data_IF_037062439251
#
_entry.id   IF_037062439251
#
_cell.length_a   1.000
_cell.length_b   1.000
_cell.length_c   1.000
_cell.angle_alpha   90.00
_cell.angle_beta   90.00
_cell.angle_gamma   90.00
#
_symmetry.space_group_name_H-M   'P 1'
#
loop_
_entity.id
_entity.type
_entity.pdbx_description
1 polymer ?
#
# COMPACT_ATOMS: atom_id res chain seq x y z
N UNK A 1 -28.92 15.84 -13.18
CA UNK A 1 -28.61 15.76 -11.98
C UNK A 1 -26.79 16.70 -12.46
N UNK A 2 -27.03 17.66 -11.97
CA UNK A 2 -25.95 18.81 -12.19
C UNK A 2 -24.59 18.20 -11.61
N UNK A 3 -23.71 18.05 -12.16
CA UNK A 3 -22.30 17.58 -12.05
C UNK A 3 -22.27 18.85 -11.05
N UNK A 4 -21.66 18.59 -9.65
CA UNK A 4 -21.24 19.75 -9.01
C UNK A 4 -19.20 20.32 -8.60
N UNK A 5 -19.48 21.16 -10.47
CA UNK A 5 -17.85 21.49 -11.07
C UNK A 5 -17.14 21.55 -9.85
N UNK A 6 -17.28 22.58 -9.13
CA UNK A 6 -16.72 22.99 -8.04
C UNK A 6 -16.18 21.47 -7.09
N UNK A 7 -17.32 20.73 -6.66
CA UNK A 7 -16.60 20.07 -5.99
C UNK A 7 -15.42 18.63 -6.39
N UNK A 8 -16.23 18.71 -8.04
CA UNK A 8 -14.81 18.23 -8.64
C UNK A 8 -13.63 18.84 -8.58
N UNK A 9 -13.21 19.57 -9.10
CA UNK A 9 -12.20 21.12 -8.73
C UNK A 9 -11.29 20.66 -7.50
N UNK A 10 -12.10 20.43 -6.66
CA UNK A 10 -11.76 20.83 -5.08
C UNK A 10 -11.27 19.56 -4.83
N UNK A 11 -11.90 18.67 -5.10
CA UNK A 11 -11.30 16.94 -5.15
C UNK A 11 -10.01 16.56 -5.74
N UNK A 12 -10.32 16.87 -7.17
CA UNK A 12 -9.10 16.74 -7.74
C UNK A 12 -7.67 17.71 -7.68
N UNK A 13 -8.11 18.68 -6.91
CA UNK A 13 -7.11 19.67 -6.22
C UNK A 13 -6.28 19.02 -5.26
N UNK A 14 -6.96 18.70 -4.27
CA UNK A 14 -6.78 17.89 -3.17
C UNK A 14 -5.76 16.59 -3.22
N UNK A 15 -6.22 15.84 -4.63
CA UNK A 15 -5.52 14.73 -4.97
C UNK A 15 -4.16 14.83 -5.31
N UNK A 16 -4.23 16.07 -6.41
CA UNK A 16 -2.63 16.49 -6.74
C UNK A 16 -1.90 16.89 -5.55
N UNK A 17 -2.36 17.46 -5.05
CA UNK A 17 -1.46 18.20 -3.71
C UNK A 17 -1.01 17.30 -2.76
N UNK A 18 -1.91 16.09 -2.91
CA UNK A 18 -1.34 15.00 -1.99
C UNK A 18 -0.04 13.97 -2.94
N UNK A 19 -0.01 14.07 -4.11
CA UNK A 19 0.61 13.64 -5.17
C UNK A 19 2.05 14.22 -4.76
N UNK A 20 1.75 15.60 -4.90
CA UNK A 20 2.98 16.31 -5.45
C UNK A 20 3.92 16.27 -3.76
N UNK A 21 3.07 16.26 -2.77
CA UNK A 21 3.84 16.00 -0.98
C UNK A 21 4.96 15.27 -1.25
N UNK A 22 3.81 13.89 -1.53
CA UNK A 22 3.90 12.23 -1.53
C UNK A 22 5.36 11.90 -2.14
N UNK A 23 5.34 12.74 -3.28
CA UNK A 23 6.80 12.89 -4.49
C UNK A 23 7.40 13.45 -3.89
N UNK A 24 7.64 14.80 -3.07
CA UNK A 24 8.65 15.54 -2.34
C UNK A 24 9.11 14.66 -1.19
N UNK A 25 8.37 14.05 -0.50
CA UNK A 25 8.91 13.44 0.82
C UNK A 25 9.55 12.38 0.69
N UNK A 26 9.18 12.14 -0.95
CA UNK A 26 9.89 10.19 -1.90
C UNK A 26 11.14 10.23 -1.87
N UNK A 27 11.54 11.65 -2.77
CA UNK A 27 12.73 12.31 -2.95
C UNK A 27 13.82 12.25 -2.09
N UNK A 28 13.34 13.42 -0.60
CA UNK A 28 13.85 13.02 0.47
C UNK A 28 14.12 11.96 1.22
N UNK A 29 13.49 11.27 1.55
CA UNK A 29 13.59 9.87 2.13
C UNK A 29 14.69 8.74 1.03
N UNK A 30 14.70 8.76 -0.10
CA UNK A 30 15.47 7.58 -0.78
C UNK A 30 16.64 8.52 -0.61
N UNK A 31 16.98 9.66 -0.53
CA UNK A 31 18.20 10.79 -0.43
C UNK A 31 19.43 10.40 1.14
N UNK A 32 18.18 10.09 2.05
CA UNK A 32 18.77 9.73 3.20
C UNK A 32 18.69 8.26 3.58
N UNK A 33 18.42 7.32 2.89
CA UNK A 33 18.21 6.22 2.75
C UNK A 33 19.44 5.76 2.13
N UNK A 34 19.68 6.14 1.43
CA UNK A 34 20.44 5.89 0.51
C UNK A 34 22.38 6.57 1.00
N UNK A 35 22.20 7.19 1.75
CA UNK A 35 23.28 7.95 2.19
C UNK A 35 23.51 7.04 3.77
N UNK A 36 22.63 6.54 4.77
CA UNK A 36 22.32 5.57 5.78
C UNK A 36 23.14 4.48 5.24
N UNK A 37 22.39 3.54 4.42
CA UNK A 37 22.55 1.89 4.29
C UNK A 37 23.82 1.89 2.81
N UNK A 38 24.38 3.13 2.46
CA UNK A 38 25.25 3.12 0.88
C UNK A 38 24.31 2.53 -0.26
N UNK A 39 25.34 2.26 -1.17
CA UNK A 39 25.09 1.89 -2.22
C UNK A 39 24.67 0.14 -2.26
N UNK A 40 24.68 -0.81 -1.84
CA UNK A 40 25.21 -1.32 -1.90
C UNK A 40 23.80 -2.36 -1.12
N UNK A 41 23.42 -1.67 -0.13
CA UNK A 41 22.42 -2.54 1.20
C UNK A 41 21.61 -1.49 0.19
N UNK A 42 21.16 -0.46 -0.01
CA UNK A 42 20.24 0.07 -0.85
C UNK A 42 19.55 -0.37 -2.07
N UNK A 43 20.65 -0.88 -2.89
CA UNK A 43 20.33 -2.17 -3.67
C UNK A 43 19.75 -3.36 -3.43
N UNK A 44 20.49 -4.13 -2.49
CA UNK A 44 19.63 -5.29 -1.56
C UNK A 44 18.42 -4.65 -1.34
N UNK A 45 17.84 -3.83 -0.40
CA UNK A 45 16.71 -3.20 0.02
C UNK A 45 15.97 -3.45 -1.49
N UNK A 46 16.30 -2.59 -2.35
CA UNK A 46 15.32 -2.67 -3.57
C UNK A 46 15.39 -3.40 -4.47
N UNK A 47 16.13 -4.49 -4.64
CA UNK A 47 15.72 -5.62 -5.36
C UNK A 47 15.07 -7.04 -4.44
N UNK A 48 15.05 -6.66 -2.84
CA UNK A 48 14.05 -7.43 -2.25
C UNK A 48 12.81 -7.08 -1.74
N UNK A 49 12.65 -5.68 -1.96
CA UNK A 49 11.55 -4.69 -2.20
C UNK A 49 10.64 -5.36 -3.25
N UNK A 50 11.56 -5.00 -4.75
CA UNK A 50 11.02 -5.53 -5.57
C UNK A 50 10.60 -6.70 -6.19
N UNK A 51 10.67 -8.06 -5.69
CA UNK A 51 9.57 -9.41 -5.12
C UNK A 51 8.78 -8.95 -4.54
N UNK A 52 8.32 -7.90 -3.66
CA UNK A 52 7.05 -7.65 -2.62
C UNK A 52 6.40 -6.47 -4.18
N UNK A 53 7.10 -6.11 -4.45
CA UNK A 53 6.40 -5.06 -5.34
C UNK A 53 5.45 -5.63 -6.19
N UNK A 54 6.13 -7.08 -6.93
CA UNK A 54 4.88 -7.86 -7.78
C UNK A 54 3.98 -7.97 -7.16
N UNK A 55 3.41 -8.42 -5.70
CA UNK A 55 2.09 -8.88 -5.59
C UNK A 55 1.03 -7.16 -5.61
N UNK A 56 1.67 -6.08 -5.89
CA UNK A 56 0.49 -5.25 -5.75
C UNK A 56 0.00 -4.63 -6.70
N UNK A 57 0.67 -5.67 -8.13
CA UNK A 57 -0.65 -6.10 -9.08
C UNK A 57 -1.83 -6.36 -8.39
N UNK A 58 -1.82 -7.33 -7.60
CA UNK A 58 -2.79 -8.36 -6.38
C UNK A 58 -3.87 -6.89 -6.05
N UNK A 59 -3.31 -5.64 -5.30
CA UNK A 59 -3.50 -5.13 -4.80
C UNK A 59 -4.44 -4.00 -5.73
N UNK A 60 -3.91 -3.49 -6.54
CA UNK A 60 -4.56 -2.26 -7.30
C UNK A 60 -5.63 -3.27 -8.31
N UNK A 61 -5.79 -4.29 -8.34
CA UNK A 61 -6.76 -5.10 -9.39
C UNK A 61 -8.44 -4.86 -7.95
N UNK A 62 -7.82 -5.19 -6.89
CA UNK A 62 -9.21 -6.48 -5.83
C UNK A 62 -9.04 -4.17 -5.19
N UNK A 63 -8.57 -3.56 -4.94
CA UNK A 63 -8.80 -1.86 -5.01
C UNK A 63 -9.85 -1.39 -5.87
N UNK A 64 -9.46 -1.38 -7.26
CA UNK A 64 -10.79 -0.87 -8.57
C UNK A 64 -11.80 -1.95 -8.21
N UNK A 65 -12.00 -3.21 -8.04
CA UNK A 65 -13.16 -4.14 -7.58
C UNK A 65 -13.87 -3.71 -6.49
N UNK A 66 -13.04 -3.20 -5.43
CA UNK A 66 -14.12 -2.70 -4.02
C UNK A 66 -14.66 -1.66 -4.53
N UNK A 67 -13.84 -0.73 -4.93
CA UNK A 67 -14.67 0.58 -5.16
C UNK A 67 -16.00 0.70 -6.01
N UNK A 68 -15.71 -0.13 -7.22
CA UNK A 68 -16.66 -0.83 -7.89
C UNK A 68 -17.94 -0.97 -7.33
N UNK A 69 -17.71 -1.91 -6.36
CA UNK A 69 -18.70 -2.77 -5.64
C UNK A 69 -19.46 -1.88 -4.70
N UNK A 70 -18.89 -1.01 -3.87
CA UNK A 70 -18.77 0.24 -3.01
C UNK A 70 -19.75 1.04 -3.33
N UNK A 71 -19.70 1.64 -4.91
CA UNK A 71 -19.79 3.01 -5.55
C UNK A 71 -21.45 2.52 -5.74
N UNK A 72 -21.56 1.52 -6.35
CA UNK A 72 -22.70 0.81 -6.75
C UNK A 72 -23.81 0.81 -5.74
N UNK A 73 -23.59 0.17 -4.70
CA UNK A 73 -24.51 0.11 -3.22
C UNK A 73 -24.39 1.51 -2.76
N UNK A 74 -23.90 2.61 -2.44
CA UNK A 74 -23.44 3.37 -2.43
C UNK A 74 -24.71 4.39 -3.25
N UNK A 75 -24.78 4.17 -4.38
CA UNK A 75 -25.97 5.17 -5.44
C UNK A 75 -27.00 4.24 -5.50
N UNK A 76 -27.18 3.33 -4.95
CA UNK A 76 -28.49 2.87 -4.36
C UNK A 76 -28.96 2.82 -2.97
N UNK A 77 -28.54 3.42 -2.13
CA UNK A 77 -28.59 4.08 -0.96
C UNK A 77 -29.13 2.64 -0.14
N UNK A 78 -28.56 1.44 -0.22
CA UNK A 78 -28.80 0.50 0.29
C UNK A 78 -27.39 -0.07 1.49
N UNK A 79 -27.94 0.49 2.60
CA UNK A 79 -27.02 0.67 3.65
C UNK A 79 -26.49 -0.83 4.19
N UNK A 80 -27.92 -1.83 3.96
CA UNK A 80 -27.78 -3.24 4.41
C UNK A 80 -26.79 -4.03 3.68
N UNK A 81 -26.97 -3.94 2.63
CA UNK A 81 -26.09 -4.59 1.45
C UNK A 81 -24.71 -4.01 1.38
N UNK A 82 -24.45 -2.58 1.95
CA UNK A 82 -22.99 -2.06 1.93
C UNK A 82 -22.20 -2.70 3.06
N UNK A 83 -22.83 -2.44 4.17
CA UNK A 83 -22.44 -3.60 5.01
C UNK A 83 -22.32 -5.05 5.00
N UNK A 84 -23.10 -5.70 4.52
CA UNK A 84 -22.60 -7.07 3.70
C UNK A 84 -21.75 -7.24 2.89
N UNK A 85 -21.46 -6.20 1.97
CA UNK A 85 -20.23 -6.46 0.88
C UNK A 85 -18.99 -5.93 1.64
N UNK A 86 -19.16 -5.08 2.48
CA UNK A 86 -17.84 -4.57 3.59
C UNK A 86 -17.40 -5.49 4.11
N UNK A 87 -18.56 -6.35 4.79
CA UNK A 87 -18.14 -7.54 5.74
C UNK A 87 -17.42 -8.72 4.75
N UNK A 88 -17.93 -9.06 3.89
CA UNK A 88 -17.21 -10.06 2.76
C UNK A 88 -16.22 -9.95 2.26
N UNK A 89 -15.71 -8.23 1.90
CA UNK A 89 -14.41 -7.82 1.70
C UNK A 89 -13.21 -8.04 2.80
N UNK A 90 -13.48 -7.64 3.88
CA UNK A 90 -12.69 -7.87 5.06
C UNK A 90 -12.28 -9.38 5.18
N UNK A 91 -12.99 -10.16 4.83
CA UNK A 91 -12.83 -12.09 5.18
C UNK A 91 -12.34 -11.77 3.88
N UNK A 92 -12.18 -11.76 2.41
CA UNK A 92 -11.97 -11.99 1.25
C UNK A 92 -10.40 -11.58 1.11
N UNK A 93 -10.08 -10.50 1.81
CA UNK A 93 -8.78 -9.84 1.81
C UNK A 93 -7.96 -10.16 3.39
N UNK A 94 -8.62 -10.71 4.17
CA UNK A 94 -8.03 -12.03 4.88
C UNK A 94 -7.65 -13.26 4.70
N UNK A 95 -7.94 -14.13 3.48
CA UNK A 95 -7.81 -14.85 3.46
C UNK A 95 -6.74 -14.93 2.15
N UNK A 96 -7.02 -13.70 1.06
CA UNK A 96 -6.00 -13.28 0.32
C UNK A 96 -4.43 -13.02 1.04
N UNK A 97 -4.51 -12.38 1.78
CA UNK A 97 -3.16 -12.34 2.49
C UNK A 97 -2.58 -13.19 3.22
N UNK A 98 -3.68 -14.45 3.85
CA UNK A 98 -3.27 -15.70 4.03
C UNK A 98 -2.44 -16.24 2.90
N UNK A 99 -2.91 -16.23 1.96
CA UNK A 99 -2.30 -16.92 0.50
C UNK A 99 -1.20 -16.00 0.30
N UNK A 100 -1.27 -15.10 0.19
CA UNK A 100 0.08 -14.14 -0.31
C UNK A 100 0.94 -14.42 0.87
N UNK A 101 1.09 -14.61 2.23
CA UNK A 101 2.16 -15.00 2.97
C UNK A 101 2.86 -15.76 2.92
N UNK A 102 1.62 -17.35 2.98
CA UNK A 102 2.17 -18.85 2.56
C UNK A 102 3.11 -18.64 1.04
N UNK A 103 2.76 -18.41 -0.30
CA UNK A 103 3.12 -17.56 -1.65
C UNK A 103 4.77 -17.07 -0.98
N UNK A 104 4.61 -16.11 -0.23
CA UNK A 104 5.95 -14.96 -0.54
C UNK A 104 7.15 -16.32 0.50
N UNK A 105 6.48 -16.80 1.56
CA UNK A 105 7.27 -17.66 2.85
C UNK A 105 7.93 -19.01 1.97
N UNK A 106 7.35 -19.56 0.97
CA UNK A 106 7.79 -20.25 0.29
C UNK A 106 8.29 -20.11 -1.15
N UNK A 107 7.53 -19.76 -1.86
CA UNK A 107 8.40 -18.80 -3.26
C UNK A 107 9.44 -17.81 -2.98
N UNK A 108 8.80 -16.71 -1.95
CA UNK A 108 9.85 -15.59 -1.77
C UNK A 108 11.65 -15.93 -1.28
N UNK A 109 10.94 -16.60 -0.55
CA UNK A 109 12.34 -16.82 0.59
C UNK A 109 13.53 -18.00 -0.06
N UNK A 110 12.29 -18.97 -0.83
CA UNK A 110 13.07 -19.98 -1.60
C UNK A 110 14.14 -18.81 -2.79
N UNK A 111 13.52 -18.04 -3.47
CA UNK A 111 14.12 -17.05 -4.48
C UNK A 111 15.18 -15.87 -4.11
N UNK A 112 14.64 -15.67 -2.73
CA UNK A 112 15.74 -14.81 -2.01
C UNK A 112 17.19 -15.49 -2.23
N UNK A 113 17.10 -16.78 -1.24
CA UNK A 113 18.30 -17.59 -0.90
C UNK A 113 18.94 -18.28 -1.81
N UNK A 114 18.19 -18.32 -3.09
CA UNK A 114 18.86 -19.46 -4.04
C UNK A 114 19.42 -18.93 -5.73
N UNK A 115 18.40 -17.38 -5.75
CA UNK A 115 18.40 -16.73 -7.15
C UNK A 115 19.35 -15.42 -6.90
N UNK A 116 19.23 -15.08 -5.78
CA UNK A 116 19.44 -13.70 -5.56
C UNK A 116 21.33 -13.60 -5.59
N UNK A 117 21.88 -12.80 -6.15
CA UNK A 117 23.20 -13.34 -5.82
C UNK A 117 23.56 -12.37 -4.20
N UNK A 118 23.52 -12.29 -3.16
CA UNK A 118 23.69 -11.46 -2.00
C UNK A 118 24.68 -12.50 -1.24
N UNK A 119 25.55 -11.11 -0.97
CA UNK A 119 27.07 -11.71 0.02
C UNK A 119 26.54 -12.43 0.87
N UNK A 120 26.99 -13.71 1.72
CA UNK A 120 26.35 -14.39 2.66
C UNK A 120 26.56 -13.60 4.04
N UNK A 121 27.54 -12.16 4.49
CA UNK A 121 27.12 -11.72 5.39
C UNK A 121 25.31 -10.87 5.65
N UNK A 122 25.23 -10.16 4.22
CA UNK A 122 23.84 -10.05 4.43
C UNK A 122 22.82 -10.96 3.57
N UNK A 123 22.82 -11.92 3.80
CA UNK A 123 21.73 -12.47 3.38
C UNK A 123 20.69 -12.26 4.74
N UNK A 124 21.10 -12.15 5.94
CA UNK A 124 19.73 -12.53 7.68
C UNK A 124 19.44 -11.13 7.20
N UNK A 125 20.03 -10.26 6.76
CA UNK A 125 19.51 -8.49 7.02
C UNK A 125 18.44 -8.35 5.62
N UNK A 126 18.65 -8.89 4.17
CA UNK A 126 18.08 -9.28 3.53
C UNK A 126 16.68 -9.95 3.25
N UNK A 127 16.79 -11.21 4.32
CA UNK A 127 15.38 -12.14 4.51
C UNK A 127 14.48 -10.98 5.80
N UNK A 128 15.10 -10.22 6.64
CA UNK A 128 14.80 -9.51 7.57
C UNK A 128 13.49 -8.60 6.87
N UNK A 129 14.33 -7.64 5.90
CA UNK A 129 13.48 -6.89 5.38
C UNK A 129 12.58 -7.28 4.08
N UNK A 130 12.88 -8.69 3.60
CA UNK A 130 11.75 -9.32 3.46
C UNK A 130 10.50 -9.27 3.77
N UNK A 131 10.47 -9.96 5.13
CA UNK A 131 9.62 -10.21 5.97
C UNK A 131 8.95 -8.97 6.74
N UNK A 132 9.92 -7.78 6.98
CA UNK A 132 8.77 -6.79 7.29
C UNK A 132 8.41 -6.14 5.85
N UNK A 133 8.87 -6.31 4.84
CA UNK A 133 8.17 -5.56 3.29
C UNK A 133 6.67 -6.43 3.33
N UNK A 134 6.81 -7.80 2.92
CA UNK A 134 5.49 -8.52 3.51
C UNK A 134 4.41 -8.03 4.79
N UNK A 135 5.21 -7.75 5.43
CA UNK A 135 4.09 -7.34 6.58
C UNK A 135 3.62 -6.10 6.14
N UNK A 136 4.20 -5.32 5.87
CA UNK A 136 4.10 -4.02 5.55
C UNK A 136 3.07 -4.15 4.03
N UNK A 137 2.93 -4.81 3.36
CA UNK A 137 1.96 -5.27 2.20
C UNK A 137 0.75 -5.35 2.46
N UNK A 138 0.84 -6.56 3.88
CA UNK A 138 -0.46 -7.12 4.04
C UNK A 138 -0.98 -6.28 5.12
N UNK A 139 -0.57 -4.72 5.96
CA UNK A 139 -1.61 -4.36 6.29
C UNK A 139 -2.07 -3.47 5.52
N UNK A 140 -1.19 -3.34 4.29
CA UNK A 140 -1.61 -2.14 3.25
C UNK A 140 -2.93 -2.96 2.69
N UNK A 141 -2.64 -4.47 2.21
CA UNK A 141 -4.23 -5.16 1.87
C UNK A 141 -4.99 -5.33 2.69
N UNK A 142 -5.01 -5.25 4.13
CA UNK A 142 -5.98 -5.23 4.64
C UNK A 142 -6.97 -3.57 4.76
N UNK A 143 -6.29 -2.67 4.48
CA UNK A 143 -6.53 -1.30 4.72
C UNK A 143 -7.07 -1.41 3.08
N UNK A 144 -7.48 -1.74 2.25
CA UNK A 144 -8.36 -1.62 0.85
C UNK A 144 -10.01 -1.65 1.58
N UNK A 145 -10.58 -2.05 2.15
CA UNK A 145 -12.01 -2.15 2.38
C UNK A 145 -12.15 -0.51 2.47
N UNK A 146 -11.28 0.04 3.78
CA UNK A 146 -11.55 0.80 4.28
C UNK A 146 -11.00 2.01 3.17
N UNK A 147 -10.08 2.23 2.52
CA UNK A 147 -9.77 2.86 1.28
C UNK A 147 -10.80 2.63 0.24
N UNK A 148 -10.81 1.99 -0.25
CA UNK A 148 -12.59 1.62 -1.57
C UNK A 148 -13.50 2.42 -0.78
N UNK A 149 -14.15 2.47 1.20
CA UNK A 149 -14.92 3.16 1.05
C UNK A 149 -15.16 4.44 1.05
N UNK A 150 -13.77 4.80 1.67
CA UNK A 150 -13.57 6.45 1.91
C UNK A 150 -13.55 7.39 0.28
N UNK A 151 -12.92 6.44 -0.47
CA UNK A 151 -13.17 6.93 -1.68
C UNK A 151 -14.53 7.11 -2.87
N UNK A 152 -15.12 5.73 -2.70
CA UNK A 152 -16.55 5.27 -3.15
C UNK A 152 -17.88 6.86 -2.02
N UNK A 153 -17.21 6.99 -1.05
CA UNK A 153 -18.14 8.85 -0.48
C UNK A 153 -17.63 9.53 -0.87
N UNK A 154 -16.71 9.75 -1.97
CA UNK A 154 -15.80 11.39 -2.55
C UNK A 154 -15.75 11.93 -1.53
N UNK A 155 -15.10 11.35 -0.34
CA UNK A 155 -14.40 12.17 0.64
C UNK A 155 -12.85 12.05 0.55
N UNK A 156 -12.54 12.76 -0.36
CA UNK A 156 -10.95 13.00 -1.03
C UNK A 156 -9.83 13.45 0.36
N UNK A 157 -10.72 14.79 0.46
CA UNK A 157 -9.71 15.33 1.59
C UNK A 157 -9.55 14.58 3.00
N UNK A 158 -10.70 13.58 3.27
CA UNK A 158 -10.41 12.75 4.23
C UNK A 158 -9.07 11.67 4.47
N UNK A 159 -8.75 11.22 2.86
CA UNK A 159 -7.99 10.42 2.29
C UNK A 159 -6.93 10.88 2.28
N UNK A 160 -6.57 12.11 1.62
CA UNK A 160 -5.61 13.13 1.79
C UNK A 160 -4.67 13.10 3.03
N UNK A 161 -5.48 13.72 4.11
CA UNK A 161 -4.72 13.94 5.35
C UNK A 161 -4.89 12.81 5.96
N UNK A 162 -5.16 11.65 5.68
CA UNK A 162 -4.89 10.40 6.63
C UNK A 162 -3.91 10.27 5.82
N UNK A 163 -3.47 9.98 4.58
CA UNK A 163 -2.17 9.27 3.59
C UNK A 163 -0.65 9.83 4.04
N UNK A 164 -1.32 11.50 4.43
CA UNK A 164 -0.11 12.53 4.60
C UNK A 164 0.41 12.37 6.38
N UNK A 165 -0.47 11.67 7.23
CA UNK A 165 -0.49 11.86 8.36
C UNK A 165 0.24 10.50 8.79
N UNK A 166 -0.05 9.43 8.18
CA UNK A 166 0.57 7.87 8.40
C UNK A 166 2.19 8.24 7.40
N UNK A 167 2.13 9.07 6.82
CA UNK A 167 3.85 9.25 6.28
C UNK A 167 4.64 9.94 7.32
N UNK A 168 3.56 11.09 8.01
CA UNK A 168 4.59 11.75 9.63
C UNK A 168 4.50 10.87 10.39
N UNK A 169 3.70 10.08 10.53
CA UNK A 169 4.06 9.10 12.09
C UNK A 169 4.55 7.76 11.51
N UNK A 170 5.57 7.97 10.44
CA UNK A 170 6.54 6.48 9.78
C UNK A 170 7.69 7.28 10.34
N UNK A 171 8.12 6.32 11.61
CA UNK A 171 9.54 6.48 11.93
C UNK A 171 10.45 7.26 11.46
N UNK A 172 10.34 8.49 11.57
CA UNK A 172 11.51 8.69 11.03
C UNK A 172 13.42 8.26 11.41
N UNK A 173 13.98 8.07 10.32
CA UNK A 173 15.26 7.64 11.04
C UNK A 173 15.86 8.50 11.38
N UNK A 174 15.32 9.41 12.24
CA UNK A 174 15.64 10.05 13.08
C UNK A 174 16.22 10.04 14.36
N UNK A 175 15.40 9.11 14.63
CA UNK A 175 14.59 8.58 16.38
C UNK A 175 15.69 7.04 16.17
N UNK A 176 16.69 6.74 15.59
CA UNK A 176 17.54 5.61 16.15
C UNK A 176 18.46 5.71 15.99
#
# INVERSE_FOLDING_TARGET
>A
MAIDKARIAKNTFFLYSRMLILMGISLFTVKIVLKALGAVDYGIYNVVGGVVFLFSFVYSTFTNAAQRFFSYEIGNKNADKLKKIFSLHIILFLWLSLGIVLLAETIGIWFINTQLVIPAERLCAANWVFQFSIFAFILQLLSVPYNALIISHEKMHAFAYISICLLYTSPSPRDA
#
